data_IF_934390380913
#
_entry.id   IF_934390380913
#
_cell.length_a   1.000
_cell.length_b   1.000
_cell.length_c   1.000
_cell.angle_alpha   90.00
_cell.angle_beta   90.00
_cell.angle_gamma   90.00
#
_symmetry.space_group_name_H-M   'P 1'
#
loop_
_entity.id
_entity.type
_entity.pdbx_description
1 polymer ?
#
# COMPACT_ATOMS: atom_id res chain seq x y z
N UNK A 1 0.44 -8.27 3.94
CA UNK A 1 0.10 -8.15 2.39
C UNK A 1 0.98 -9.80 2.16
N UNK A 2 0.29 -10.77 2.06
CA UNK A 2 0.66 -12.40 1.33
C UNK A 2 1.26 -12.14 -0.30
N UNK A 3 2.79 -12.07 -0.28
CA UNK A 3 3.20 -11.91 -1.53
C UNK A 3 3.07 -12.91 -2.15
N UNK A 4 3.05 -14.24 -1.80
CA UNK A 4 2.53 -15.63 -2.61
C UNK A 4 1.35 -15.52 -3.15
N UNK A 5 1.02 -14.59 -2.72
CA UNK A 5 -1.00 -14.92 -3.37
C UNK A 5 -1.16 -14.52 -4.34
N UNK A 6 -0.02 -13.94 -5.97
CA UNK A 6 -0.64 -13.50 -6.99
C UNK A 6 0.24 -14.71 -7.53
N UNK A 7 0.60 -15.93 -7.32
CA UNK A 7 0.89 -17.29 -8.00
C UNK A 7 -0.35 -18.22 -7.18
N UNK A 8 -0.74 -19.17 -8.50
CA UNK A 8 -1.48 -20.39 -7.90
C UNK A 8 -0.71 -21.49 -8.47
N UNK A 9 -0.73 -22.41 -7.16
CA UNK A 9 -0.26 -24.21 -7.48
C UNK A 9 -1.60 -24.83 -7.40
N UNK A 10 -1.26 -26.21 -8.74
CA UNK A 10 -2.35 -26.75 -8.75
C UNK A 10 -1.93 -28.03 -8.96
N UNK A 11 -2.43 -28.84 -8.49
CA UNK A 11 -1.87 -30.66 -8.33
C UNK A 11 -2.82 -31.28 -9.77
N UNK A 12 -2.50 -31.83 -10.06
CA UNK A 12 -3.40 -32.97 -11.11
C UNK A 12 -2.96 -34.07 -10.68
N UNK A 13 -4.42 -34.80 -11.04
CA UNK A 13 -4.25 -36.24 -10.79
C UNK A 13 -3.23 -37.51 -10.63
N UNK A 14 -2.37 -36.72 -11.54
CA UNK A 14 -1.13 -37.65 -12.01
C UNK A 14 0.12 -36.99 -11.41
N UNK A 15 0.06 -36.62 -10.46
CA UNK A 15 1.21 -35.43 -9.79
C UNK A 15 2.36 -34.84 -10.24
N UNK A 16 1.63 -34.04 -11.16
CA UNK A 16 2.05 -33.21 -12.13
C UNK A 16 1.80 -31.81 -11.18
N UNK A 17 2.95 -30.72 -10.73
CA UNK A 17 2.57 -29.80 -10.71
C UNK A 17 2.83 -28.79 -11.28
N UNK A 18 1.93 -27.16 -10.99
CA UNK A 18 2.31 -25.89 -12.08
C UNK A 18 2.02 -25.15 -10.92
N UNK A 19 2.71 -24.27 -11.39
CA UNK A 19 2.54 -22.76 -10.85
C UNK A 19 2.25 -21.74 -11.80
N UNK A 20 1.37 -20.80 -12.06
CA UNK A 20 0.44 -19.95 -12.77
C UNK A 20 0.44 -18.65 -11.98
N UNK A 21 0.67 -17.69 -13.23
CA UNK A 21 0.69 -15.92 -12.63
C UNK A 21 -0.52 -15.89 -12.65
N UNK A 22 -1.00 -14.63 -12.24
CA UNK A 22 -2.28 -14.17 -12.40
C UNK A 22 -2.94 -13.75 -13.13
N UNK A 23 -2.13 -13.87 -14.82
CA UNK A 23 -2.80 -13.81 -16.14
C UNK A 23 -2.93 -15.14 -16.45
N UNK A 24 -2.51 -16.31 -15.96
CA UNK A 24 -2.82 -17.87 -15.88
C UNK A 24 -1.54 -18.45 -17.13
N UNK A 25 -1.08 -17.23 -16.66
CA UNK A 25 0.81 -18.04 -17.80
C UNK A 25 1.56 -18.66 -16.50
N UNK A 26 2.04 -20.10 -17.53
CA UNK A 26 2.46 -21.10 -16.69
C UNK A 26 4.06 -20.49 -15.84
N UNK A 27 4.38 -20.48 -15.36
CA UNK A 27 5.80 -19.88 -14.61
C UNK A 27 6.34 -21.53 -14.39
N UNK A 28 5.83 -22.40 -13.51
CA UNK A 28 6.54 -23.90 -13.29
C UNK A 28 5.65 -25.10 -14.44
N UNK A 29 6.51 -26.46 -14.43
CA UNK A 29 5.49 -27.26 -14.49
C UNK A 29 7.11 -28.42 -14.25
N UNK A 30 6.41 -29.56 -13.35
CA UNK A 30 6.90 -30.71 -12.89
C UNK A 30 6.37 -31.46 -12.75
N UNK A 31 6.74 -33.52 -13.55
CA UNK A 31 6.19 -34.14 -13.07
C UNK A 31 6.56 -35.38 -12.33
N UNK A 32 8.00 -34.48 -11.42
CA UNK A 32 8.93 -34.85 -10.43
C UNK A 32 8.76 -34.63 -9.15
N UNK A 33 8.63 -35.37 -8.25
CA UNK A 33 8.39 -35.02 -6.53
C UNK A 33 9.18 -33.79 -6.24
N UNK A 34 8.58 -32.55 -6.10
CA UNK A 34 9.11 -31.55 -5.85
C UNK A 34 8.12 -31.32 -4.39
N UNK A 35 9.03 -29.76 -3.39
CA UNK A 35 7.89 -29.78 -2.93
C UNK A 35 8.23 -27.76 -2.94
N UNK A 36 7.04 -26.69 -3.25
CA UNK A 36 7.08 -26.04 -3.67
C UNK A 36 6.79 -25.09 -2.29
N UNK A 37 7.64 -23.60 -2.14
CA UNK A 37 7.11 -23.12 -0.93
C UNK A 37 6.94 -21.59 -1.49
N UNK A 38 5.84 -21.16 -1.14
CA UNK A 38 4.95 -20.02 -2.10
C UNK A 38 5.45 -18.75 -0.82
N UNK A 39 6.18 -18.20 -1.18
CA UNK A 39 6.59 -16.50 -0.32
C UNK A 39 6.33 -14.92 -1.71
N UNK A 40 6.73 -14.61 -1.02
CA UNK A 40 6.33 -13.19 -1.91
C UNK A 40 6.93 -14.45 -3.90
N UNK A 41 8.17 -14.44 -4.08
CA UNK A 41 8.58 -15.25 -4.87
C UNK A 41 8.55 -16.55 -4.36
N UNK A 42 7.84 -17.97 -5.53
CA UNK A 42 8.75 -19.19 -5.21
C UNK A 42 9.69 -19.69 -4.97
N UNK A 43 9.50 -21.03 -4.03
CA UNK A 43 10.79 -21.70 -4.11
C UNK A 43 10.71 -22.76 -3.99
N UNK A 44 11.31 -23.66 -4.94
CA UNK A 44 11.40 -25.19 -5.78
C UNK A 44 12.25 -25.96 -4.90
N UNK A 45 11.61 -26.90 -4.47
CA UNK A 45 13.23 -28.06 -3.83
C UNK A 45 12.91 -29.08 -4.51
N UNK A 46 14.08 -29.52 -5.15
CA UNK A 46 13.86 -30.51 -6.04
C UNK A 46 15.56 -31.24 -6.12
N UNK A 47 15.48 -32.39 -6.14
CA UNK A 47 17.32 -33.21 -5.99
C UNK A 47 18.15 -32.40 -5.14
N UNK A 48 17.74 -32.32 -4.16
CA UNK A 48 18.19 -31.68 -2.88
C UNK A 48 18.85 -30.09 -3.00
N UNK A 49 17.99 -29.47 -4.06
CA UNK A 49 18.46 -28.49 -4.20
C UNK A 49 17.48 -27.25 -4.12
N UNK A 50 17.41 -26.02 -3.65
CA UNK A 50 16.29 -24.88 -3.84
C UNK A 50 16.61 -23.94 -4.36
N UNK A 51 15.85 -23.73 -5.48
CA UNK A 51 15.89 -22.78 -6.28
C UNK A 51 14.64 -21.77 -6.09
N UNK A 52 14.99 -20.57 -6.51
CA UNK A 52 13.89 -18.79 -6.41
C UNK A 52 13.54 -19.00 -7.99
N UNK A 53 12.34 -18.54 -7.95
CA UNK A 53 11.73 -18.21 -9.17
C UNK A 53 11.32 -16.59 -9.31
N UNK A 54 11.71 -16.02 -10.33
CA UNK A 54 11.47 -14.59 -10.46
C UNK A 54 9.66 -14.74 -10.76
N UNK A 55 9.71 -13.45 -11.46
CA UNK A 55 7.72 -13.23 -12.13
C UNK A 55 7.34 -13.82 -13.36
N UNK A 56 8.85 -14.07 -13.78
CA UNK A 56 8.53 -14.67 -14.82
C UNK A 56 8.91 -16.44 -15.20
N UNK A 57 9.07 -16.76 -14.18
CA UNK A 57 9.43 -18.30 -13.94
C UNK A 57 10.70 -18.69 -14.09
N UNK A 58 11.96 -17.62 -14.21
CA UNK A 58 13.28 -17.73 -14.55
C UNK A 58 13.80 -17.86 -12.99
N UNK A 59 14.67 -18.95 -12.62
CA UNK A 59 15.82 -18.86 -11.51
C UNK A 59 16.35 -18.16 -11.85
N UNK A 60 16.34 -17.03 -10.20
CA UNK A 60 17.37 -15.80 -10.00
C UNK A 60 18.52 -16.75 -9.50
N UNK A 61 17.99 -17.58 -7.97
CA UNK A 61 19.71 -18.07 -7.56
C UNK A 61 19.32 -19.87 -7.06
N UNK A 62 20.05 -20.42 -7.27
CA UNK A 62 20.16 -22.17 -6.44
C UNK A 62 20.88 -22.00 -5.08
N UNK A 63 20.66 -22.76 -3.98
CA UNK A 63 21.13 -23.58 -2.77
C UNK A 63 21.03 -24.58 -2.75
N UNK A 64 22.38 -25.58 -2.17
CA UNK A 64 21.75 -26.48 -1.09
C UNK A 64 21.47 -26.36 0.18
N UNK A 65 21.54 -25.14 0.51
CA UNK A 65 21.26 -24.97 1.99
C UNK A 65 19.64 -24.29 1.89
N UNK A 66 18.55 -24.68 2.88
CA UNK A 66 17.48 -24.46 3.01
C UNK A 66 17.46 -23.11 2.71
N UNK A 67 16.40 -22.54 2.15
CA UNK A 67 15.84 -21.38 1.39
C UNK A 67 14.39 -21.19 2.33
N UNK A 68 14.59 -20.10 3.52
CA UNK A 68 13.47 -20.16 4.24
C UNK A 68 12.50 -18.66 3.82
N UNK A 69 12.99 -17.86 3.35
CA UNK A 69 11.87 -17.02 2.22
C UNK A 69 12.66 -16.61 1.51
N UNK A 70 11.94 -15.76 0.20
CA UNK A 70 12.29 -15.34 -0.67
C UNK A 70 11.51 -13.90 -0.73
N UNK A 71 11.86 -12.33 -0.92
CA UNK A 71 10.83 -11.32 -1.18
C UNK A 71 11.89 -10.57 -2.14
N UNK A 72 10.59 -9.70 -2.65
CA UNK A 72 11.19 -8.50 -3.59
C UNK A 72 10.49 -7.60 -3.68
N UNK A 73 11.06 -6.26 -4.41
CA UNK A 73 11.10 -5.12 -4.16
C UNK A 73 11.48 -4.45 -5.58
N UNK A 74 10.26 -3.55 -6.04
CA UNK A 74 10.48 -2.85 -7.81
C UNK A 74 11.25 -3.65 -8.77
N UNK A 75 10.67 -5.37 -8.44
CA UNK A 75 10.68 -6.15 -9.24
C UNK A 75 12.21 -6.67 -9.69
N UNK A 76 13.40 -6.05 -9.11
CA UNK A 76 14.48 -6.38 -8.97
C UNK A 76 15.68 -6.54 -7.98
N UNK A 77 14.85 -6.34 -7.09
CA UNK A 77 15.76 -6.73 -5.61
C UNK A 77 15.08 -7.75 -4.57
N UNK A 78 15.60 -8.79 -4.86
CA UNK A 78 15.33 -10.12 -3.89
C UNK A 78 16.14 -10.84 -3.21
N UNK A 79 15.49 -10.35 -1.97
CA UNK A 79 16.11 -10.89 -0.89
C UNK A 79 16.12 -12.30 -0.66
N UNK A 80 17.17 -13.58 -0.21
CA UNK A 80 17.08 -14.55 -0.05
C UNK A 80 17.07 -14.99 1.12
N UNK A 81 16.24 -15.49 2.07
CA UNK A 81 16.52 -15.73 4.01
C UNK A 81 17.08 -17.20 4.00
N UNK A 82 18.24 -17.55 4.17
CA UNK A 82 18.47 -18.58 4.92
C UNK A 82 18.44 -18.55 6.67
N UNK A 83 19.28 -20.11 7.01
CA UNK A 83 18.91 -20.26 8.60
C UNK A 83 19.81 -18.82 9.56
N UNK A 84 20.79 -18.29 9.21
CA UNK A 84 21.32 -17.29 9.82
C UNK A 84 21.80 -15.82 9.02
N UNK A 85 21.42 -15.64 8.37
CA UNK A 85 21.82 -14.51 6.97
C UNK A 85 20.70 -14.19 5.88
N UNK A 86 20.82 -13.22 5.66
CA UNK A 86 20.05 -12.79 4.16
C UNK A 86 21.09 -12.32 3.17
N UNK A 87 20.83 -12.69 2.14
CA UNK A 87 20.88 -12.66 0.85
C UNK A 87 20.30 -11.55 0.31
N UNK A 88 21.24 -10.28 -0.33
CA UNK A 88 20.26 -9.15 -0.76
C UNK A 88 20.82 -9.78 -2.52
N UNK A 89 19.68 -9.39 -3.70
CA UNK A 89 20.45 -9.72 -5.21
C UNK A 89 19.82 -8.68 -5.79
N UNK A 90 20.47 -8.33 -6.74
CA UNK A 90 19.82 -7.45 -7.46
C UNK A 90 19.94 -7.67 -9.04
N UNK A 91 19.04 -7.74 -9.74
CA UNK A 91 18.84 -8.19 -11.09
C UNK A 91 18.32 -8.08 -12.58
N UNK A 92 18.44 -6.21 -11.83
CA UNK A 92 18.29 -5.16 -13.08
C UNK A 92 19.51 -5.04 -13.74
N UNK A 93 19.70 -4.92 -14.85
CA UNK A 93 20.80 -4.61 -16.15
C UNK A 93 21.96 -4.01 -15.60
N UNK A 94 21.25 -2.70 -14.40
CA UNK A 94 22.57 -1.59 -13.52
C UNK A 94 22.85 -1.94 -12.54
N UNK A 95 22.95 -3.56 -12.11
CA UNK A 95 23.38 -3.82 -10.72
C UNK A 95 24.53 -3.05 -10.34
N UNK A 96 24.68 -3.01 -9.27
CA UNK A 96 25.81 -2.49 -8.29
C UNK A 96 26.40 -3.78 -7.76
N UNK A 97 25.34 -4.43 -7.51
CA UNK A 97 25.70 -5.76 -6.53
C UNK A 97 26.32 -6.94 -7.44
N UNK A 98 27.43 -7.61 -6.77
CA UNK A 98 27.88 -8.93 -7.56
C UNK A 98 26.76 -9.69 -7.60
N UNK A 99 26.89 -10.44 -8.85
CA UNK A 99 25.92 -11.74 -9.10
C UNK A 99 26.02 -12.66 -7.53
N UNK A 100 26.91 -12.93 -6.59
CA UNK A 100 26.43 -13.84 -5.91
C UNK A 100 25.78 -13.08 -4.55
N UNK A 101 25.64 -11.61 -4.56
CA UNK A 101 24.80 -10.45 -3.74
C UNK A 101 25.53 -10.41 -2.44
N UNK A 102 24.70 -9.25 -2.12
CA UNK A 102 25.34 -8.98 -1.08
C UNK A 102 24.90 -10.17 0.35
N UNK A 103 25.67 -10.21 1.72
CA UNK A 103 25.31 -11.23 2.82
C UNK A 103 24.94 -10.07 3.87
N UNK A 104 24.00 -10.50 4.38
CA UNK A 104 23.64 -9.48 5.62
C UNK A 104 23.31 -10.08 6.90
N UNK A 105 24.16 -9.90 7.84
CA UNK A 105 23.89 -10.59 9.10
C UNK A 105 22.46 -10.41 9.85
N UNK A 106 21.32 -10.36 8.96
CA UNK A 106 20.32 -10.58 9.80
C UNK A 106 19.07 -12.31 9.41
N UNK A 107 18.72 -12.18 10.65
CA UNK A 107 17.71 -13.41 10.86
C UNK A 107 16.51 -13.09 10.40
N UNK A 108 15.79 -13.49 9.49
CA UNK A 108 14.08 -13.66 9.53
C UNK A 108 13.81 -13.22 7.88
N UNK A 109 12.92 -12.98 7.55
CA UNK A 109 11.85 -12.70 6.87
C UNK A 109 11.76 -10.99 5.84
N UNK A 110 12.90 -11.06 5.93
CA UNK A 110 13.60 -9.51 5.34
C UNK A 110 13.31 -8.91 4.27
N UNK A 111 12.42 -8.37 3.46
CA UNK A 111 12.88 -7.54 1.94
C UNK A 111 12.91 -6.44 2.27
N UNK A 112 13.44 -6.01 0.99
CA UNK A 112 13.79 -4.68 1.08
C UNK A 112 12.64 -3.45 1.18
N UNK A 113 12.14 -2.36 1.63
CA UNK A 113 11.29 -2.10 1.60
C UNK A 113 11.55 -0.57 1.27
N UNK A 114 13.02 0.36 0.63
CA UNK A 114 13.36 1.27 0.15
C UNK A 114 14.68 1.08 -0.11
N UNK A 115 15.41 1.84 -1.02
CA UNK A 115 16.81 1.89 -1.63
C UNK A 115 17.02 3.20 -1.81
N UNK A 116 18.36 3.63 -1.56
CA UNK A 116 18.81 4.22 -2.21
C UNK A 116 20.77 4.13 -2.81
N UNK A 117 21.19 4.40 -4.18
CA UNK A 117 22.25 3.83 -4.95
C UNK A 117 23.30 4.16 -4.09
N UNK A 118 23.64 5.43 -3.67
CA UNK A 118 24.31 6.13 -2.68
C UNK A 118 24.44 5.99 -1.25
N UNK A 119 23.14 5.31 -0.68
CA UNK A 119 23.28 5.01 1.01
C UNK A 119 23.15 4.01 1.05
N UNK A 120 22.09 3.04 0.64
CA UNK A 120 21.91 1.47 1.03
C UNK A 120 20.58 0.97 0.83
N UNK A 121 20.23 0.28 2.01
CA UNK A 121 19.16 -0.28 1.55
C UNK A 121 18.34 -0.52 3.22
N UNK A 122 17.18 -0.13 3.31
CA UNK A 122 16.39 -0.37 4.48
C UNK A 122 15.37 -2.41 4.43
N UNK A 123 15.61 -2.64 5.46
CA UNK A 123 15.15 -4.20 5.25
C UNK A 123 14.20 -4.53 6.10
N UNK A 124 13.20 -4.50 6.03
CA UNK A 124 11.89 -4.98 7.31
C UNK A 124 11.65 -6.29 7.52
N UNK A 125 11.49 -6.88 8.33
CA UNK A 125 10.86 -8.11 9.10
C UNK A 125 9.46 -7.59 9.28
N UNK A 126 8.41 -7.81 8.81
CA UNK A 126 7.25 -7.96 9.57
C UNK A 126 6.79 -8.93 10.50
N UNK A 127 7.07 -9.90 10.90
CA UNK A 127 7.25 -10.81 11.77
C UNK A 127 7.69 -10.54 13.16
N UNK A 128 8.70 -9.90 13.00
CA UNK A 128 10.14 -9.75 14.09
C UNK A 128 9.63 -8.04 14.59
N UNK A 129 8.84 -7.29 13.62
CA UNK A 129 8.83 -5.96 13.65
C UNK A 129 10.39 -5.00 13.46
N UNK A 130 11.15 -5.03 12.85
CA UNK A 130 12.79 -5.33 12.97
C UNK A 130 12.76 -4.45 11.78
N UNK A 131 13.45 -3.24 11.58
CA UNK A 131 13.65 -2.28 10.59
C UNK A 131 15.24 -2.17 10.78
N UNK A 132 15.54 -2.63 9.11
CA UNK A 132 16.83 -2.71 9.77
C UNK A 132 17.70 -1.47 8.24
N UNK A 133 18.79 -0.33 8.38
CA UNK A 133 19.13 0.04 7.43
C UNK A 133 20.44 -0.62 7.13
N UNK A 134 21.15 -1.37 6.29
CA UNK A 134 21.98 -1.63 5.80
C UNK A 134 22.71 -0.74 4.39
N UNK A 135 24.33 -0.59 5.31
CA UNK A 135 24.96 -0.15 3.55
C UNK A 135 24.85 -0.36 2.41
N UNK A 136 25.51 0.12 1.59
CA UNK A 136 26.08 -0.66 -0.27
C UNK A 136 27.34 -1.91 0.45
N UNK A 137 27.31 -1.71 1.22
CA UNK A 137 28.70 -3.14 1.31
C UNK A 137 27.86 -4.46 2.41
N UNK A 138 26.70 -4.38 2.43
CA UNK A 138 25.77 -5.34 3.36
C UNK A 138 25.70 -4.93 4.58
N UNK A 139 26.49 -4.51 5.63
CA UNK A 139 27.02 -3.99 6.93
C UNK A 139 25.21 -3.26 7.37
N UNK A 140 24.56 -3.96 8.19
CA UNK A 140 24.12 -3.31 9.13
C UNK A 140 24.27 -2.48 10.41
N UNK A 141 23.80 -0.81 10.22
CA UNK A 141 23.90 0.32 10.59
C UNK A 141 23.70 0.38 11.27
N UNK A 142 22.21 0.26 11.90
CA UNK A 142 21.14 0.34 12.87
C UNK A 142 20.10 -0.47 12.68
N UNK A 143 19.82 -1.10 14.11
CA UNK A 143 18.40 -1.46 14.02
C UNK A 143 17.78 -0.65 14.50
N UNK A 144 15.71 -0.68 14.55
CA UNK A 144 15.17 -0.47 15.10
C UNK A 144 13.76 -1.33 15.28
N UNK A 145 12.99 -1.35 16.41
CA UNK A 145 12.05 -2.19 16.46
C UNK A 145 10.86 -1.13 16.73
N UNK A 146 10.25 -0.88 15.71
CA UNK A 146 9.33 -0.49 14.86
C UNK A 146 7.80 -0.86 13.76
N UNK A 147 6.92 -0.56 14.50
CA UNK A 147 6.43 -0.65 12.48
C UNK A 147 6.37 0.43 11.91
N UNK A 148 6.21 -0.29 10.52
CA UNK A 148 6.44 0.28 9.53
C UNK A 148 5.22 0.40 8.31
N UNK A 149 4.55 0.83 7.96
CA UNK A 149 3.78 1.38 6.72
C UNK A 149 4.48 1.23 5.10
N UNK A 150 5.44 2.56 5.26
CA UNK A 150 5.73 3.02 4.75
C UNK A 150 7.77 3.89 5.38
N UNK A 151 8.37 3.58 4.08
CA UNK A 151 9.59 4.58 4.40
C UNK A 151 10.38 4.71 3.08
N UNK A 152 11.22 5.97 3.27
CA UNK A 152 12.03 6.34 2.42
C UNK A 152 13.55 6.90 2.83
N UNK A 153 14.45 7.35 2.26
CA UNK A 153 15.00 7.76 2.16
C UNK A 153 14.95 9.34 1.90
N UNK A 154 15.46 10.20 2.89
CA UNK A 154 15.33 11.77 2.28
C UNK A 154 16.72 12.46 3.12
N UNK A 155 17.17 12.86 2.35
CA UNK A 155 18.22 13.79 3.05
C UNK A 155 19.45 12.06 3.60
N UNK A 156 19.67 13.21 4.45
CA UNK A 156 20.24 12.24 5.51
C UNK A 156 19.86 11.71 6.60
N UNK A 157 18.73 11.77 6.10
CA UNK A 157 17.18 10.91 7.08
C UNK A 157 16.96 9.74 6.52
N UNK A 158 15.87 8.99 7.28
CA UNK A 158 14.58 8.45 7.12
C UNK A 158 13.49 8.69 7.39
N UNK A 159 12.30 8.75 6.60
CA UNK A 159 11.34 9.40 6.86
C UNK A 159 10.26 7.98 7.42
N UNK A 160 9.95 7.41 8.72
CA UNK A 160 9.01 6.71 8.34
C UNK A 160 7.62 6.70 8.51
N UNK A 161 6.41 6.19 8.17
CA UNK A 161 5.15 6.41 8.39
C UNK A 161 4.77 5.08 9.18
N UNK A 162 4.08 4.59 9.96
CA UNK A 162 3.24 3.89 10.71
C UNK A 162 1.52 4.40 11.22
N UNK A 163 0.89 3.36 12.18
CA UNK A 163 -0.39 4.21 12.47
C UNK A 163 0.10 4.79 13.97
N UNK A 164 0.93 4.91 14.44
CA UNK A 164 1.41 6.17 15.40
C UNK A 164 1.85 7.95 14.93
N UNK A 165 1.99 7.68 13.56
CA UNK A 165 2.26 8.61 12.65
C UNK A 165 3.55 8.68 11.93
N UNK A 166 4.53 9.75 12.18
CA UNK A 166 5.89 10.21 11.57
C UNK A 166 6.80 10.07 12.70
N UNK A 167 7.61 9.02 11.85
CA UNK A 167 9.70 9.11 12.90
C UNK A 167 9.94 9.29 11.86
N UNK A 168 11.11 10.26 11.91
CA UNK A 168 12.45 10.63 11.35
C UNK A 168 13.72 10.09 12.18
N UNK A 169 14.15 9.17 11.36
CA UNK A 169 15.39 8.72 12.08
C UNK A 169 16.73 8.83 11.01
N UNK A 170 18.04 9.48 11.70
CA UNK A 170 19.30 10.05 11.27
C UNK A 170 19.30 8.72 11.06
N UNK A 171 20.40 8.77 9.05
CA UNK A 171 21.57 7.93 8.93
C UNK A 171 22.37 7.61 9.76
N UNK A 172 22.94 8.23 10.80
CA UNK A 172 23.75 7.81 11.73
C UNK A 172 23.31 7.35 13.02
N UNK A 173 22.21 7.42 12.98
CA UNK A 173 21.11 6.51 14.45
C UNK A 173 21.35 7.44 15.72
N UNK A 174 21.78 8.86 15.32
CA UNK A 174 22.09 10.04 16.62
C UNK A 174 20.41 9.82 16.77
N UNK A 175 19.66 10.26 15.96
CA UNK A 175 18.19 11.33 15.99
C UNK A 175 17.70 10.75 16.05
N UNK A 176 16.12 10.57 16.63
CA UNK A 176 15.13 9.46 16.49
C UNK A 176 13.72 10.67 17.03
N UNK A 177 12.96 11.10 16.05
CA UNK A 177 11.96 12.29 16.37
C UNK A 177 11.19 11.54 16.16
N UNK A 178 10.05 11.27 17.31
CA UNK A 178 9.10 10.86 16.99
C UNK A 178 7.62 11.97 16.80
N UNK A 179 6.98 11.88 15.98
CA UNK A 179 5.78 12.35 15.86
C UNK A 179 4.46 11.63 16.21
N UNK A 180 3.77 12.24 16.81
CA UNK A 180 2.27 11.54 17.25
C UNK A 180 1.54 11.40 16.23
N UNK A 181 0.22 10.38 16.21
CA UNK A 181 -0.51 10.65 15.44
C UNK A 181 -1.21 11.37 14.04
N UNK A 182 -1.00 12.50 14.12
CA UNK A 182 -1.67 13.38 13.26
C UNK A 182 -1.20 13.82 11.84
N UNK A 183 -0.13 13.15 11.78
CA UNK A 183 0.27 12.85 10.30
C UNK A 183 0.98 11.30 9.95
N UNK A 184 0.37 10.84 8.82
CA UNK A 184 0.50 9.86 8.45
C UNK A 184 0.96 9.60 7.22
N UNK A 185 0.93 11.06 6.24
CA UNK A 185 2.03 10.98 4.91
C UNK A 185 2.62 12.12 5.25
N UNK A 186 3.85 11.75 4.90
CA UNK A 186 5.31 12.70 5.00
C UNK A 186 5.73 13.57 3.65
N UNK A 187 5.02 12.68 2.46
CA UNK A 187 5.22 13.01 1.21
C UNK A 187 5.38 14.29 0.67
N UNK A 188 4.35 14.81 1.08
CA UNK A 188 4.28 16.36 1.85
C UNK A 188 4.62 17.23 2.45
N UNK A 189 5.26 16.70 3.49
CA UNK A 189 5.44 17.93 4.29
C UNK A 189 6.62 18.41 4.71
N UNK A 190 7.56 17.94 3.93
CA UNK A 190 8.63 18.38 3.87
C UNK A 190 8.87 19.11 3.24
N UNK A 191 8.86 20.57 3.47
CA UNK A 191 8.66 22.42 2.67
C UNK A 191 10.03 22.07 2.18
N UNK A 192 10.50 23.15 1.02
CA UNK A 192 12.19 23.44 0.89
C UNK A 192 12.92 23.58 2.07
N UNK A 193 12.55 24.54 3.00
CA UNK A 193 13.46 24.53 4.06
C UNK A 193 13.20 23.67 5.51
N UNK A 194 12.73 22.71 5.17
CA UNK A 194 12.53 21.38 5.89
C UNK A 194 11.94 21.47 7.07
N UNK A 195 10.32 21.24 6.69
CA UNK A 195 10.06 21.44 7.76
C UNK A 195 8.39 20.92 7.74
N UNK A 196 8.36 20.04 8.38
CA UNK A 196 6.33 20.00 8.68
C UNK A 196 6.29 20.02 10.12
N UNK A 197 4.82 20.29 10.14
CA UNK A 197 3.78 20.60 11.05
C UNK A 197 3.25 19.63 12.15
N UNK A 198 3.45 19.87 13.05
CA UNK A 198 3.09 18.30 14.37
C UNK A 198 2.62 18.67 15.41
N UNK A 199 1.36 18.96 15.53
CA UNK A 199 0.65 19.30 16.93
C UNK A 199 0.92 20.93 16.85
N UNK A 200 0.90 22.08 17.78
CA UNK A 200 1.30 22.82 18.13
C UNK A 200 3.04 23.34 17.36
N UNK A 201 4.26 21.92 16.85
CA UNK A 201 5.30 22.45 16.67
C UNK A 201 5.51 22.34 15.41
N UNK A 202 6.16 22.74 14.58
CA UNK A 202 6.79 22.58 13.28
C UNK A 202 8.51 22.26 13.80
N UNK A 203 8.78 20.61 12.78
CA UNK A 203 10.09 20.18 12.72
C UNK A 203 10.77 21.02 11.45
N UNK A 204 11.88 21.35 12.26
CA UNK A 204 12.92 21.09 10.34
C UNK A 204 13.74 20.42 10.18
N UNK A 205 14.18 19.94 8.93
CA UNK A 205 14.97 18.40 8.24
C UNK A 205 16.04 18.29 9.19
N UNK A 206 16.30 18.63 10.12
CA UNK A 206 17.73 17.91 10.83
C UNK A 206 16.71 17.88 12.44
N UNK A 207 15.17 17.88 12.15
CA UNK A 207 14.32 17.34 13.35
C UNK A 207 14.34 18.30 14.52
N UNK A 208 14.60 19.69 14.70
CA UNK A 208 15.26 20.42 15.10
C UNK A 208 13.30 20.95 15.39
N UNK A 209 13.13 21.34 16.71
CA UNK A 209 11.61 21.93 16.83
C UNK A 209 11.31 22.92 16.77
N UNK A 210 10.37 23.74 16.56
CA UNK A 210 10.09 25.20 16.59
C UNK A 210 8.70 25.07 16.59
N UNK A 211 8.45 26.20 17.76
CA UNK A 211 6.84 26.55 18.20
C UNK A 211 5.77 26.96 17.15
N UNK A 212 4.94 26.94 16.67
CA UNK A 212 4.30 27.23 15.77
C UNK A 212 3.12 27.84 16.82
N UNK A 213 2.40 29.09 17.18
CA UNK A 213 1.46 29.72 17.66
C UNK A 213 0.55 29.41 17.24
N UNK A 214 -0.73 29.44 18.23
CA UNK A 214 -2.15 28.75 17.77
C UNK A 214 -2.95 28.28 17.13
N UNK A 215 -2.40 27.46 16.57
CA UNK A 215 -2.44 26.26 15.87
C UNK A 215 -2.43 24.85 16.64
N UNK A 216 -3.36 24.11 16.74
CA UNK A 216 -4.30 23.31 17.46
C UNK A 216 -4.54 21.89 16.54
N UNK A 217 -3.74 21.09 16.14
CA UNK A 217 -3.97 19.56 15.15
C UNK A 217 -5.20 19.20 16.07
N UNK A 218 -5.90 18.70 15.27
CA UNK A 218 -7.34 17.46 16.23
C UNK A 218 -6.86 16.10 16.11
N UNK A 219 -6.24 15.33 16.95
CA UNK A 219 -5.98 14.28 17.05
C UNK A 219 -6.63 13.09 16.07
N UNK A 220 -7.72 13.00 15.99
CA UNK A 220 -8.51 12.11 15.08
C UNK A 220 -8.87 12.39 13.54
N UNK A 221 -8.06 13.61 13.04
CA UNK A 221 -7.40 13.85 11.26
C UNK A 221 -5.88 13.97 11.73
N UNK A 222 -5.37 12.45 11.08
CA UNK A 222 -4.07 12.11 11.37
C UNK A 222 -3.33 12.00 9.90
N UNK A 223 -4.04 11.88 8.59
CA UNK A 223 -2.85 12.09 7.72
C UNK A 223 -3.51 13.22 6.49
N UNK A 224 -2.29 13.97 6.19
CA UNK A 224 -2.34 14.90 5.07
C UNK A 224 -1.69 14.69 3.64
N UNK A 225 -2.42 14.73 2.67
CA UNK A 225 -1.78 14.95 1.29
C UNK A 225 -1.91 15.67 0.73
N UNK A 226 -1.14 16.93 0.25
CA UNK A 226 -1.13 18.31 -0.36
C UNK A 226 -0.53 18.91 0.76
N UNK A 227 -0.44 20.16 0.90
CA UNK A 227 0.16 21.02 1.68
C UNK A 227 -0.97 22.11 2.68
N UNK A 228 -2.11 21.31 2.74
CA UNK A 228 -2.79 21.73 3.71
C UNK A 228 -3.72 20.77 4.45
N UNK A 229 -4.18 21.20 5.92
CA UNK A 229 -4.44 20.27 6.47
C UNK A 229 -5.60 20.97 7.69
N UNK A 230 -6.82 20.10 8.30
CA UNK A 230 -7.91 20.35 9.04
C UNK A 230 -7.01 21.14 10.42
N UNK A 231 -7.03 22.00 10.92
CA UNK A 231 -6.62 22.51 12.22
C UNK A 231 -8.45 22.78 12.64
N UNK A 232 -8.31 22.22 14.29
CA UNK A 232 -9.61 22.70 15.54
C UNK A 232 -9.42 23.88 15.62
N UNK A 233 -10.03 25.02 15.24
CA UNK A 233 -10.20 26.04 16.10
C UNK A 233 -11.18 26.00 17.24
N UNK A 234 -10.42 25.93 18.60
CA UNK A 234 -11.66 26.10 19.45
C UNK A 234 -12.99 27.41 19.67
N UNK A 235 -14.27 26.60 19.81
CA UNK A 235 -15.49 26.85 19.92
C UNK A 235 -16.18 27.58 18.64
N UNK A 236 -15.37 26.90 17.15
CA UNK A 236 -15.36 27.67 15.89
C UNK A 236 -15.73 26.53 14.85
N UNK A 237 -14.56 25.44 15.05
CA UNK A 237 -14.62 24.37 14.16
C UNK A 237 -13.75 24.12 13.47
N UNK A 238 -13.09 23.63 11.94
CA UNK A 238 -12.67 23.35 11.39
C UNK A 238 -11.95 24.00 10.18
N UNK A 239 -10.65 24.81 10.29
CA UNK A 239 -10.16 24.91 9.13
C UNK A 239 -8.77 24.66 8.77
N UNK A 240 -8.70 24.98 7.53
CA UNK A 240 -8.10 23.99 6.52
C UNK A 240 -6.36 25.46 6.87
N UNK A 241 -5.29 25.09 7.05
CA UNK A 241 -4.56 25.59 7.03
C UNK A 241 -2.48 25.30 6.26
N UNK A 242 -1.93 25.87 6.35
CA UNK A 242 -0.84 25.69 5.42
C UNK A 242 0.65 24.71 6.11
N UNK A 243 1.50 24.69 5.73
CA UNK A 243 2.93 24.26 6.92
C UNK A 243 3.10 25.44 7.49
N UNK A 244 3.19 26.61 6.48
CA UNK A 244 3.45 27.92 7.17
C UNK A 244 2.51 28.41 8.21
N UNK A 245 1.34 27.93 8.56
CA UNK A 245 0.56 28.14 9.60
C UNK A 245 -0.36 29.46 9.17
N UNK A 246 -0.31 29.88 7.90
CA UNK A 246 -1.46 30.50 7.39
C UNK A 246 -2.70 29.56 7.38
N UNK A 247 -3.91 30.26 7.26
CA UNK A 247 -5.34 29.45 6.60
C UNK A 247 -5.33 29.73 5.00
N UNK A 248 -5.48 28.70 4.37
CA UNK A 248 -5.59 28.07 3.37
C UNK A 248 -6.77 28.67 2.16
N UNK A 249 -7.35 27.99 3.64
CA UNK A 249 -9.30 27.80 2.79
C UNK A 249 -9.83 28.56 4.49
N UNK A 250 -10.58 29.87 3.71
CA UNK A 250 -11.21 31.03 4.50
C UNK A 250 -12.42 30.22 5.60
N UNK A 251 -13.66 29.18 4.97
CA UNK A 251 -14.15 28.42 5.77
C UNK A 251 -13.95 28.04 6.91
N UNK A 252 -14.95 28.16 7.97
CA UNK A 252 -15.12 27.23 8.69
C UNK A 252 -15.77 25.61 8.84
N UNK A 253 -15.24 24.62 8.98
CA UNK A 253 -16.23 23.83 8.67
C UNK A 253 -16.64 22.97 10.29
N UNK A 254 -18.00 22.57 10.45
CA UNK A 254 -17.95 22.08 11.45
C UNK A 254 -17.53 20.77 11.61
N UNK A 255 -17.10 20.12 10.35
CA UNK A 255 -16.91 18.42 10.17
C UNK A 255 -15.85 18.54 8.76
N UNK A 256 -14.63 18.26 9.25
CA UNK A 256 -13.46 18.33 7.94
C UNK A 256 -12.35 16.95 8.30
N UNK A 257 -12.41 16.29 7.18
CA UNK A 257 -11.36 15.89 6.91
C UNK A 257 -9.80 16.12 5.79
N UNK A 258 -9.00 14.99 6.18
CA UNK A 258 -7.84 15.59 5.34
C UNK A 258 -8.13 14.89 4.08
N UNK A 259 -7.71 16.15 3.27
CA UNK A 259 -7.28 15.54 1.80
C UNK A 259 -6.75 14.46 1.93
N UNK A 260 -7.35 13.34 0.74
CA UNK A 260 -6.81 11.95 -0.01
C UNK A 260 -5.38 12.54 -0.86
N UNK A 261 -4.79 11.37 -1.09
CA UNK A 261 -3.87 11.14 -2.31
C UNK A 261 -4.64 11.28 -3.67
N UNK A 262 -5.98 11.81 -3.80
CA UNK A 262 -7.00 12.02 -5.04
C UNK A 262 -6.94 13.74 -5.23
N UNK A 263 -7.06 14.12 -4.22
CA UNK A 263 -6.55 15.62 -3.76
C UNK A 263 -7.90 16.07 -3.28
N UNK A 264 -8.82 15.55 -3.09
CA UNK A 264 -10.35 15.98 -2.46
C UNK A 264 -10.58 15.51 -1.05
N UNK A 265 -10.91 16.30 -0.31
CA UNK A 265 -11.65 16.50 1.75
C UNK A 265 -12.85 16.03 1.44
N UNK A 266 -13.41 14.98 2.65
CA UNK A 266 -15.07 15.20 2.84
C UNK A 266 -15.43 16.67 3.85
N UNK A 267 -16.08 17.21 3.68
CA UNK A 267 -16.42 18.44 4.64
C UNK A 267 -17.63 18.53 4.82
N UNK A 268 -18.24 19.03 6.00
CA UNK A 268 -19.35 19.48 6.33
C UNK A 268 -19.57 20.95 6.89
N UNK A 269 -20.29 22.13 6.50
CA UNK A 269 -20.65 23.55 7.01
C UNK A 269 -21.22 23.20 8.51
N UNK A 270 -22.32 21.97 8.21
CA UNK A 270 -23.39 22.35 8.84
C UNK A 270 -23.55 20.73 10.20
N UNK A 271 -22.72 20.18 9.80
CA UNK A 271 -22.55 18.30 10.58
C UNK A 271 -23.30 17.51 9.67
N UNK A 272 -23.90 17.96 9.03
CA UNK A 272 -25.33 16.88 8.44
C UNK A 272 -25.14 16.99 6.86
N UNK A 273 -24.76 17.83 6.04
CA UNK A 273 -24.85 17.76 4.60
C UNK A 273 -23.02 17.81 4.50
N UNK A 274 -22.76 16.44 4.09
CA UNK A 274 -21.28 16.53 3.19
C UNK A 274 -21.16 16.32 1.70
N UNK A 275 -19.95 16.97 1.42
CA UNK A 275 -19.86 16.88 0.00
C UNK A 275 -18.24 16.88 0.10
N UNK A 276 -17.33 16.71 -1.74
CA UNK A 276 -16.29 16.19 -1.73
C UNK A 276 -15.92 18.41 -2.37
N UNK A 277 -14.53 18.33 -1.37
CA UNK A 277 -13.93 19.53 -1.82
C UNK A 277 -12.32 19.35 -2.68
N UNK A 278 -11.98 20.11 -3.10
CA UNK A 278 -10.53 20.31 -4.00
C UNK A 278 -9.90 21.09 -2.86
N UNK A 279 -8.70 20.91 -3.10
CA UNK A 279 -7.43 22.08 -1.93
C UNK A 279 -7.46 23.61 -2.44
N UNK A 280 -8.71 23.87 -3.27
CA UNK A 280 -8.96 25.69 -3.42
C UNK A 280 -10.40 25.93 -2.84
N UNK A 281 -10.55 24.74 -1.91
CA UNK A 281 -11.89 24.88 -1.38
C UNK A 281 -13.23 24.93 -2.31
N UNK A 282 -12.82 24.69 -3.54
CA UNK A 282 -14.36 24.71 -4.10
C UNK A 282 -15.14 23.17 -4.12
N UNK A 283 -16.21 23.11 -3.96
CA UNK A 283 -17.28 22.06 -3.96
C UNK A 283 -17.38 21.06 -5.12
N UNK A 284 -16.69 19.91 -5.17
CA UNK A 284 -16.77 19.10 -6.36
C UNK A 284 -17.84 18.19 -6.35
N UNK A 285 -18.98 18.05 -5.29
CA UNK A 285 -20.14 17.15 -5.01
C UNK A 285 -21.55 17.60 -4.91
N UNK A 286 -22.44 16.68 -5.22
CA UNK A 286 -23.73 17.72 -4.08
C UNK A 286 -23.59 17.10 -2.81
N UNK A 287 -24.76 17.58 -2.18
CA UNK A 287 -24.44 17.15 -0.65
C UNK A 287 -24.82 15.70 -0.68
N UNK A 288 -24.70 15.20 0.15
CA UNK A 288 -25.17 13.74 0.84
C UNK A 288 -24.81 13.51 2.30
N UNK A 289 -25.90 12.87 3.08
CA UNK A 289 -25.57 12.10 4.38
C UNK A 289 -24.05 11.97 4.61
N UNK A 290 -23.10 11.52 4.00
CA UNK A 290 -21.98 10.81 4.33
C UNK A 290 -21.67 10.44 2.99
N UNK A 291 -20.42 10.32 3.25
CA UNK A 291 -19.37 10.16 2.26
C UNK A 291 -18.46 9.35 2.48
N UNK A 292 -18.28 8.44 1.89
CA UNK A 292 -16.87 7.02 2.53
C UNK A 292 -15.74 6.79 1.40
N UNK A 293 -14.86 6.81 1.26
CA UNK A 293 -13.78 6.45 0.49
C UNK A 293 -13.72 4.95 0.19
N UNK A 294 -14.31 4.25 -0.72
CA UNK A 294 -14.17 3.36 -1.46
C UNK A 294 -12.54 2.73 -1.66
N UNK A 295 -11.74 3.60 -2.25
CA UNK A 295 -10.70 3.32 -3.12
C UNK A 295 -10.40 4.05 -4.58
N UNK A 296 -9.31 4.34 -4.70
CA UNK A 296 -8.62 4.16 -6.09
C UNK A 296 -9.63 5.67 -6.86
N UNK A 297 -9.79 6.66 -5.92
CA UNK A 297 -10.21 8.30 -6.05
C UNK A 297 -11.73 8.00 -6.21
N UNK A 298 -12.31 6.79 -6.02
CA UNK A 298 -14.08 6.91 -6.09
C UNK A 298 -14.50 6.52 -4.35
N UNK A 299 -15.58 7.45 -4.71
CA UNK A 299 -16.20 7.27 -2.88
C UNK A 299 -17.92 6.57 -2.92
N UNK A 300 -18.18 6.15 -1.89
CA UNK A 300 -19.41 5.94 -1.90
C UNK A 300 -20.48 6.96 -1.10
N UNK A 301 -21.35 7.82 -1.61
CA UNK A 301 -22.08 8.93 -1.24
C UNK A 301 -23.53 8.36 -0.79
N UNK A 302 -23.37 8.44 -0.04
CA UNK A 302 -24.61 8.00 0.59
C UNK A 302 -26.06 9.09 0.77
N UNK A 303 -27.40 9.09 0.10
CA UNK A 303 -28.06 9.43 -0.12
C UNK A 303 -29.13 9.39 1.04
N UNK A 304 -28.71 8.47 1.45
CA UNK A 304 -29.76 7.69 3.23
C UNK A 304 -28.82 6.98 4.11
N UNK A 305 -28.82 6.87 5.12
CA UNK A 305 -28.05 6.08 5.73
C UNK A 305 -27.29 5.01 5.55
N UNK A 306 -28.59 3.90 4.24
CA UNK A 306 -28.05 2.97 3.65
C UNK A 306 -27.64 2.77 2.62
N UNK A 307 -28.44 3.78 1.97
CA UNK A 307 -28.37 3.62 0.57
C UNK A 307 -27.10 4.78 -0.10
N UNK A 308 -26.63 4.33 -1.12
CA UNK A 308 -25.28 5.38 -1.59
C UNK A 308 -25.49 5.24 -3.18
N UNK A 309 -24.59 6.20 -4.14
CA UNK A 309 -24.07 6.15 -5.57
C UNK A 309 -22.45 6.15 -5.34
N UNK A 310 -22.03 5.76 -6.37
CA UNK A 310 -20.84 5.81 -6.87
C UNK A 310 -20.41 7.08 -7.53
N UNK A 311 -19.34 8.25 -6.77
CA UNK A 311 -18.92 8.88 -7.46
C UNK A 311 -17.73 8.79 -7.35
N UNK A 312 -17.07 9.90 -8.63
CA UNK A 312 -15.43 10.57 -8.43
C UNK A 312 -15.17 11.26 -7.89
N UNK A 313 -13.63 11.69 -8.27
CA UNK A 313 -13.07 12.96 -7.55
C UNK A 313 -14.03 14.68 -7.65
N UNK A 314 -14.84 14.45 -9.09
CA UNK A 314 -15.44 15.58 -9.33
C UNK A 314 -16.83 15.49 -9.50
N UNK A 315 -17.51 14.47 -8.26
CA UNK A 315 -18.56 14.04 -7.88
C UNK A 315 -19.20 13.50 -9.38
N UNK A 316 -19.03 13.30 -10.43
CA UNK A 316 -19.81 12.60 -11.26
C UNK A 316 -19.96 10.98 -10.92
N UNK A 317 -21.37 10.75 -11.57
CA UNK A 317 -21.78 9.17 -11.22
C UNK A 317 -21.68 8.46 -12.84
N UNK A 318 -20.87 8.08 -12.98
CA UNK A 318 -20.92 6.81 -13.91
C UNK A 318 -21.58 5.83 -14.12
N UNK A 319 -21.97 5.25 -12.89
CA UNK A 319 -23.16 4.03 -12.43
C UNK A 319 -24.14 4.37 -11.99
N UNK A 320 -25.20 4.58 -12.50
CA UNK A 320 -26.65 5.15 -12.21
C UNK A 320 -27.82 4.03 -11.59
N UNK A 321 -27.07 3.29 -10.44
CA UNK A 321 -27.67 2.15 -9.69
C UNK A 321 -27.39 2.95 -8.44
N UNK A 322 -27.77 2.15 -7.30
CA UNK A 322 -27.59 2.46 -5.94
C UNK A 322 -27.39 1.25 -5.40
N UNK A 323 -26.09 1.28 -4.12
CA UNK A 323 -25.66 0.03 -3.49
C UNK A 323 -26.12 0.07 -2.03
N UNK A 324 -26.03 -0.73 -1.44
CA UNK A 324 -25.95 -0.76 0.09
C UNK A 324 -25.36 -1.97 0.75
N UNK A 325 -24.39 -1.70 1.39
CA UNK A 325 -22.98 -2.81 1.94
C UNK A 325 -21.82 -2.06 1.57
N UNK A 326 -21.23 -3.35 1.89
CA UNK A 326 -19.60 -2.33 1.77
C UNK A 326 -19.36 -2.83 0.41
N UNK A 327 -18.52 -1.75 -0.12
CA UNK A 327 -17.91 -2.03 -1.36
C UNK A 327 -16.43 -1.40 -1.35
N UNK A 328 -15.75 -1.60 -2.31
CA UNK A 328 -14.30 -1.69 -2.29
C UNK A 328 -13.98 -1.46 -3.85
N UNK A 329 -13.35 -0.13 -4.24
CA UNK A 329 -12.60 -0.31 -5.26
C UNK A 329 -10.64 -0.64 -5.35
N UNK A 330 -10.36 -1.18 -6.23
CA UNK A 330 -8.87 -1.36 -6.61
C UNK A 330 -8.76 -1.40 -7.73
N UNK A 331 -7.13 -1.26 -8.09
CA UNK A 331 -6.25 -1.30 -9.57
C UNK A 331 -6.10 -2.96 -9.70
N UNK A 332 -6.05 -3.26 -11.03
CA UNK A 332 -5.48 -4.17 -11.26
C UNK A 332 -5.15 -4.27 -13.38
N UNK A 333 -3.95 -4.51 -13.02
CA UNK A 333 -3.29 -4.28 -14.15
C UNK A 333 -3.84 -2.99 -15.31
N UNK A 334 -3.39 -2.08 -14.57
CA UNK A 334 -3.80 -0.26 -15.06
C UNK A 334 -5.08 -0.12 -15.02
N UNK A 335 -6.07 -0.98 -14.70
CA UNK A 335 -7.75 -0.89 -14.99
C UNK A 335 -7.95 -0.56 -13.55
N UNK A 336 -8.72 -0.20 -12.81
CA UNK A 336 -9.91 0.12 -11.84
C UNK A 336 -10.71 -0.16 -12.23
N UNK A 337 -11.50 -1.43 -10.84
CA UNK A 337 -12.07 -2.63 -10.78
C UNK A 337 -12.97 -1.87 -9.49
N UNK A 338 -14.13 -2.43 -9.04
CA UNK A 338 -14.82 -2.28 -7.82
C UNK A 338 -15.68 -3.04 -7.76
N UNK A 339 -15.96 -4.01 -6.28
CA UNK A 339 -16.58 -4.83 -6.00
C UNK A 339 -18.03 -3.78 -5.62
N UNK A 340 -19.19 -3.78 -6.01
CA UNK A 340 -20.22 -2.65 -5.70
C UNK A 340 -21.12 -4.11 -4.80
N UNK A 341 -21.97 -4.01 -3.89
CA UNK A 341 -22.88 -4.87 -3.52
C UNK A 341 -24.18 -3.65 -3.75
N UNK A 342 -25.23 -5.09 -4.60
CA UNK A 342 -26.68 -4.78 -4.57
C UNK A 342 -27.70 -5.39 -3.75
N UNK A 343 -28.36 -5.07 -2.68
CA UNK A 343 -28.59 -5.52 -2.07
C UNK A 343 -28.24 -7.12 -1.48
N UNK A 344 -27.22 -7.38 -1.00
CA UNK A 344 -26.37 -8.67 -0.68
C UNK A 344 -25.88 -9.44 -2.09
N UNK A 345 -26.08 -8.69 -3.34
CA UNK A 345 -24.95 -9.55 -4.43
C UNK A 345 -24.39 -8.55 -4.46
N UNK A 346 -22.97 -8.92 -4.39
CA UNK A 346 -21.60 -8.15 -5.26
C UNK A 346 -21.83 -8.73 -6.45
N UNK A 347 -21.26 -7.17 -6.83
CA UNK A 347 -20.88 -7.22 -8.93
C UNK A 347 -19.90 -6.62 -9.00
N UNK A 348 -19.04 -7.07 -9.83
CA UNK A 348 -17.66 -6.64 -10.01
C UNK A 348 -18.01 -5.64 -11.43
N UNK A 349 -17.44 -4.07 -11.35
CA UNK A 349 -17.37 -3.54 -12.07
C UNK A 349 -16.42 -2.57 -12.63
N UNK A 350 -16.28 -2.69 -13.74
CA UNK A 350 -15.34 -1.86 -14.59
C UNK A 350 -15.80 -0.46 -14.61
N UNK A 351 -14.77 0.56 -13.57
CA UNK A 351 -14.97 1.46 -12.98
C UNK A 351 -14.88 2.54 -13.95
N UNK A 352 -13.91 2.18 -15.17
CA UNK A 352 -13.61 3.17 -16.36
C UNK A 352 -14.82 2.90 -17.11
N UNK A 353 -15.24 1.75 -17.99
CA UNK A 353 -16.69 1.78 -18.60
C UNK A 353 -17.79 2.18 -17.77
N UNK A 354 -18.14 1.67 -16.85
CA UNK A 354 -19.42 2.06 -15.89
C UNK A 354 -19.91 0.81 -15.83
N UNK A 355 -19.29 -0.33 -16.10
CA UNK A 355 -20.49 -1.33 -16.62
C UNK A 355 -20.33 -2.56 -15.50
N UNK A 356 -21.05 -3.44 -15.30
CA UNK A 356 -20.53 -4.60 -14.66
C UNK A 356 -19.78 -5.76 -15.37
N UNK A 357 -18.86 -6.07 -14.82
CA UNK A 357 -18.04 -6.98 -15.80
C UNK A 357 -19.21 -8.39 -15.37
N UNK A 358 -19.46 -8.89 -14.35
CA UNK A 358 -20.73 -9.74 -14.23
C UNK A 358 -20.99 -10.08 -12.72
N UNK A 359 -21.92 -11.13 -12.56
CA UNK A 359 -22.69 -10.47 -11.11
C UNK A 359 -21.66 -11.86 -10.58
N UNK A 360 -21.10 -11.78 -9.39
CA UNK A 360 -20.37 -12.56 -8.19
C UNK A 360 -21.51 -13.57 -7.48
N UNK A 361 -22.53 -13.50 -7.81
CA UNK A 361 -23.69 -14.07 -7.03
C UNK A 361 -23.19 -15.85 -6.37
N UNK A 362 -22.54 -15.61 -5.34
CA UNK A 362 -22.30 -16.98 -4.55
C UNK A 362 -21.56 -17.85 -5.47
N UNK A 363 -21.76 -18.11 -6.38
CA UNK A 363 -20.73 -18.65 -7.17
C UNK A 363 -19.08 -18.47 -7.13
N UNK A 364 -18.71 -17.01 -7.12
CA UNK A 364 -17.66 -16.71 -7.60
C UNK A 364 -16.89 -16.11 -6.15
N UNK A 365 -15.63 -16.06 -6.28
CA UNK A 365 -14.78 -15.48 -5.10
C UNK A 365 -13.78 -14.63 -5.79
N UNK A 366 -13.24 -13.26 -5.18
CA UNK A 366 -12.21 -12.87 -5.63
C UNK A 366 -11.03 -13.43 -4.65
N UNK A 367 -9.94 -13.58 -5.76
CA UNK A 367 -8.92 -13.70 -4.67
C UNK A 367 -7.72 -12.45 -5.49
N UNK A 368 -6.99 -12.36 -3.78
CA UNK A 368 -6.27 -10.99 -4.20
C UNK A 368 -6.35 -10.12 -5.04
N UNK A 369 -7.65 -10.05 -5.40
CA UNK A 369 -8.07 -8.28 -5.95
C UNK A 369 -7.44 -8.73 -7.53
N UNK A 370 -7.58 -9.79 -7.95
CA UNK A 370 -6.95 -10.29 -9.16
C UNK A 370 -7.43 -11.24 -10.35
N UNK A 371 -7.76 -11.95 -9.58
CA UNK A 371 -8.88 -13.61 -10.24
C UNK A 371 -9.83 -13.96 -9.73
N UNK A 372 -10.58 -14.28 -10.46
CA UNK A 372 -12.10 -15.09 -9.81
C UNK A 372 -12.17 -16.29 -9.89
N UNK A 373 -12.37 -17.20 -8.35
CA UNK A 373 -12.74 -18.62 -8.77
C UNK A 373 -14.21 -18.68 -8.49
N UNK A 374 -14.59 -19.94 -9.69
CA UNK A 374 -15.80 -20.18 -9.02
C UNK A 374 -16.26 -21.15 -7.60
N UNK A 375 -16.55 -21.26 -6.73
CA UNK A 375 -17.59 -21.89 -5.45
C UNK A 375 -17.17 -23.30 -6.50
N UNK A 376 -16.67 -23.78 -5.22
CA UNK A 376 -17.36 -25.34 -5.56
C UNK A 376 -16.36 -26.21 -6.82
N UNK A 377 -15.84 -25.66 -7.94
CA UNK A 377 -15.32 -25.34 -9.38
C UNK A 377 -13.67 -25.24 -9.07
N UNK A 378 -13.04 -25.93 -9.87
CA UNK A 378 -11.56 -25.82 -9.77
C UNK A 378 -11.01 -25.04 -11.28
N UNK A 379 -11.85 -23.71 -11.33
CA UNK A 379 -11.92 -22.86 -12.16
C UNK A 379 -11.55 -21.58 -12.25
N UNK A 380 -10.67 -21.03 -12.81
CA UNK A 380 -10.46 -19.50 -12.28
C UNK A 380 -10.30 -18.55 -13.79
N UNK A 381 -10.98 -17.44 -13.37
CA UNK A 381 -11.50 -16.83 -14.58
C UNK A 381 -10.45 -15.11 -14.27
N UNK A 382 -10.22 -14.50 -14.93
CA UNK A 382 -9.29 -13.15 -15.43
C UNK A 382 -11.30 -12.07 -14.58
N UNK A 383 -10.22 -10.99 -14.40
CA UNK A 383 -11.44 -9.97 -14.17
C UNK A 383 -12.73 -9.63 -14.88
N UNK A 384 -12.38 -10.00 -16.53
CA UNK A 384 -12.94 -9.54 -17.93
C UNK A 384 -14.19 -11.23 -18.31
N UNK A 385 -14.15 -11.90 -16.99
CA UNK A 385 -14.38 -13.11 -17.63
C UNK A 385 -14.46 -14.30 -17.81
N UNK A 386 -13.07 -14.28 -18.45
CA UNK A 386 -12.03 -15.11 -19.13
C UNK A 386 -11.46 -16.23 -18.56
N UNK A 387 -11.65 -17.12 -19.16
CA UNK A 387 -11.41 -18.60 -18.38
C UNK A 387 -9.79 -18.71 -18.48
N UNK A 388 -8.96 -18.77 -17.35
CA UNK A 388 -7.70 -18.52 -17.19
C UNK A 388 -6.96 -20.39 -16.96
N UNK A 389 -7.91 -21.15 -16.05
CA UNK A 389 -7.91 -22.53 -15.77
C UNK A 389 -9.07 -23.08 -15.24
N UNK A 390 -8.98 -24.56 -15.79
CA UNK A 390 -9.83 -25.47 -15.46
C UNK A 390 -9.19 -26.55 -15.22
N UNK A 391 -9.47 -26.73 -13.97
CA UNK A 391 -8.99 -28.42 -13.29
C UNK A 391 -9.64 -29.39 -13.49
#
# INVERSE_FOLDING_TARGET
>A
SQGGSQNHIQRSGKLVWYIYDQQGKELYKDSKKVKIYMYDLPVIYKNKKYSVLNSEGEVVTTSKKAINYAGIYHDSFVTVAYKDKTVLLDTSSNSQIDEEGLTIKLKGQYKVVANDYKKGFILYDQQQINLSYVNLKGKVKFEKNVEVDSVKFKDSSLILKNEDGIRLLSLDGEKDVVATSYYKDVNNYLSKNASYIYGPHKFTKDGKEKDVKDIQLNPTVASVHGNIFPVYVQNKGYQYYGFNGEKAIKTIYKDAQDFDQYGVAVVSKDGEKYYLMNSKGEKQSKNYVKIESIGEGYYAAYETNSKYEIINTEGKIDIHDYFMGESQAFEFDGKVYALLNKSGTPYLYDMEKGESVFSLEGEYQLYNDKYLRKKNHKAYYDLEGNLIYKG
#
